data_IF_104245439581
#
_entry.id   IF_104245439581
#
_cell.length_a   1.000
_cell.length_b   1.000
_cell.length_c   1.000
_cell.angle_alpha   90.00
_cell.angle_beta   90.00
_cell.angle_gamma   90.00
#
_symmetry.space_group_name_H-M   'P 1'
#
loop_
_entity.id
_entity.type
_entity.pdbx_description
1 polymer ?
#
# COMPACT_ATOMS: atom_id res chain seq x y z
N UNK A 1 -32.46 -38.26 -13.16
CA UNK A 1 -31.20 -37.48 -13.52
C UNK A 1 -30.48 -37.11 -12.54
N UNK A 2 -29.69 -37.57 -12.18
CA UNK A 2 -28.59 -36.84 -10.66
C UNK A 2 -28.58 -35.02 -10.75
N UNK A 3 -28.77 -34.10 -10.61
CA UNK A 3 -28.86 -33.11 -10.78
C UNK A 3 -27.37 -32.81 -10.30
N UNK A 4 -26.33 -31.93 -11.13
CA UNK A 4 -25.19 -31.60 -11.31
C UNK A 4 -25.37 -31.12 -9.81
N UNK A 5 -24.10 -31.27 -9.37
CA UNK A 5 -23.86 -30.35 -7.70
C UNK A 5 -23.01 -29.29 -8.59
N UNK A 6 -23.73 -27.85 -8.61
CA UNK A 6 -22.86 -26.55 -8.44
C UNK A 6 -22.32 -26.10 -7.84
N UNK A 7 -21.69 -26.46 -7.90
CA UNK A 7 -20.09 -26.08 -6.50
C UNK A 7 -19.43 -25.01 -7.75
N UNK A 8 -19.73 -23.84 -6.81
CA UNK A 8 -19.14 -22.66 -7.67
C UNK A 8 -17.18 -23.27 -7.86
N UNK A 9 -16.91 -22.93 -8.77
CA UNK A 9 -15.22 -23.06 -8.93
C UNK A 9 -14.21 -22.43 -7.74
N UNK A 10 -13.18 -22.71 -7.28
CA UNK A 10 -12.73 -21.93 -6.55
C UNK A 10 -12.21 -20.44 -7.41
N UNK A 11 -12.32 -19.39 -5.97
CA UNK A 11 -12.52 -18.45 -6.53
C UNK A 11 -11.13 -17.80 -6.07
N UNK A 12 -10.42 -17.02 -7.01
CA UNK A 12 -8.91 -16.63 -6.60
C UNK A 12 -9.33 -15.52 -5.81
N UNK A 13 -8.52 -15.67 -4.46
CA UNK A 13 -8.49 -14.42 -3.63
C UNK A 13 -7.76 -12.69 -3.86
N UNK A 14 -7.10 -13.20 -4.79
CA UNK A 14 -6.59 -11.93 -5.63
C UNK A 14 -7.00 -11.22 -6.74
N UNK A 15 -8.42 -12.23 -7.15
CA UNK A 15 -9.29 -11.41 -8.16
C UNK A 15 -10.31 -10.55 -7.40
N UNK A 16 -10.81 -10.98 -6.01
CA UNK A 16 -11.87 -10.13 -5.11
C UNK A 16 -11.56 -8.59 -5.14
N UNK A 17 -12.46 -8.06 -5.81
CA UNK A 17 -12.59 -6.87 -5.35
C UNK A 17 -13.46 -5.89 -4.65
N UNK A 18 -12.64 -5.37 -3.86
CA UNK A 18 -13.91 -4.90 -2.85
C UNK A 18 -14.64 -3.73 -3.24
N UNK A 19 -16.12 -3.30 -3.37
CA UNK A 19 -16.68 -2.31 -3.99
C UNK A 19 -16.73 -1.19 -2.69
N UNK A 20 -15.19 -0.41 -3.15
CA UNK A 20 -15.04 0.58 -2.40
C UNK A 20 -14.41 1.77 -3.06
N UNK A 21 -15.57 3.09 -2.78
CA UNK A 21 -15.37 4.38 -2.76
C UNK A 21 -14.12 4.93 -2.02
N UNK A 22 -13.10 4.63 -2.63
CA UNK A 22 -11.49 5.31 -2.04
C UNK A 22 -11.35 6.62 -3.12
N UNK A 23 -11.58 7.86 -2.87
CA UNK A 23 -10.57 8.98 -3.20
C UNK A 23 -10.11 9.53 -2.65
N UNK A 24 -8.93 9.64 -3.06
CA UNK A 24 -7.67 10.46 -1.64
C UNK A 24 -7.86 12.18 -2.33
N UNK A 25 -7.29 12.83 -1.25
CA UNK A 25 -7.33 14.25 -1.80
C UNK A 25 -6.38 14.70 -3.12
N UNK A 26 -7.24 15.50 -3.58
CA UNK A 26 -6.28 16.00 -4.95
C UNK A 26 -4.87 16.26 -4.92
N UNK A 27 -4.96 17.40 -3.25
CA UNK A 27 -2.88 17.27 -3.20
C UNK A 27 -2.16 16.33 -3.06
N UNK A 28 -2.93 15.46 -1.26
CA UNK A 28 -2.30 14.21 -1.36
C UNK A 28 -1.99 13.20 -3.16
N UNK A 29 -2.71 13.14 -3.86
CA UNK A 29 -2.42 12.39 -4.58
C UNK A 29 -1.52 13.39 -5.89
N UNK A 30 -1.58 14.87 -5.74
CA UNK A 30 -0.40 15.36 -6.56
C UNK A 30 0.87 15.25 -6.17
N UNK A 31 1.08 15.35 -4.49
CA UNK A 31 2.52 15.12 -3.79
C UNK A 31 2.65 13.69 -4.26
N UNK A 32 1.97 12.51 -4.26
CA UNK A 32 2.71 10.95 -4.31
C UNK A 32 2.46 10.76 -5.71
N UNK A 33 2.36 11.56 -6.86
CA UNK A 33 2.76 11.57 -8.06
C UNK A 33 3.99 12.02 -8.86
N UNK A 34 4.63 11.69 -9.65
CA UNK A 34 5.69 12.06 -10.30
C UNK A 34 5.38 13.16 -11.76
N UNK A 35 5.58 14.33 -11.77
CA UNK A 35 5.01 15.10 -12.80
C UNK A 35 5.23 14.30 -14.28
N UNK A 36 4.57 14.02 -15.24
CA UNK A 36 5.06 13.59 -16.34
C UNK A 36 5.09 12.19 -16.62
N UNK A 37 4.17 11.37 -15.24
CA UNK A 37 4.22 10.11 -15.01
C UNK A 37 2.70 9.66 -15.13
N UNK A 38 2.34 8.62 -14.83
CA UNK A 38 0.50 8.07 -14.72
C UNK A 38 0.34 8.51 -13.33
N UNK A 39 -0.66 9.09 -13.03
CA UNK A 39 -0.86 9.23 -11.61
C UNK A 39 -0.75 8.51 -10.68
N UNK A 40 -0.70 8.54 -9.44
CA UNK A 40 -0.79 7.40 -8.40
C UNK A 40 -1.48 6.50 -8.28
N UNK A 41 -1.65 5.46 -8.38
CA UNK A 41 -3.25 4.28 -8.07
C UNK A 41 -2.76 3.66 -6.48
N UNK A 42 -3.62 3.81 -5.54
CA UNK A 42 -3.12 3.12 -4.41
C UNK A 42 -3.47 1.78 -4.48
N UNK A 43 -4.43 1.63 -5.21
CA UNK A 43 -5.03 0.14 -5.44
C UNK A 43 -4.00 -0.80 -5.99
N UNK A 44 -3.30 -0.55 -6.82
CA UNK A 44 -2.31 -1.00 -7.76
C UNK A 44 -0.57 -1.15 -7.40
N UNK A 45 -0.65 -0.15 -6.29
CA UNK A 45 1.05 -0.30 -5.91
C UNK A 45 2.07 -1.28 -5.26
N UNK A 46 1.23 -2.07 -4.22
CA UNK A 46 2.29 -2.86 -3.58
C UNK A 46 3.89 -2.78 -3.64
N UNK A 47 3.85 -1.77 -2.19
CA UNK A 47 5.64 -2.07 -1.44
C UNK A 47 6.15 -3.26 -1.24
N UNK A 48 7.40 -3.56 -1.49
CA UNK A 48 7.77 -4.58 -1.24
C UNK A 48 7.98 -5.12 0.58
N UNK A 49 8.42 -6.17 0.98
CA UNK A 49 8.84 -5.74 2.30
C UNK A 49 10.53 -4.83 2.53
N UNK A 50 11.32 -5.33 1.44
CA UNK A 50 12.02 -4.90 1.14
C UNK A 50 11.90 -3.31 0.83
N UNK A 51 11.13 -2.64 0.62
CA UNK A 51 11.31 -1.29 0.36
C UNK A 51 10.25 -0.43 1.25
N UNK A 52 9.86 -1.29 2.74
CA UNK A 52 9.19 -0.83 3.40
C UNK A 52 10.08 -0.94 4.92
N UNK A 53 11.65 -1.35 4.28
CA UNK A 53 12.89 -1.23 5.55
C UNK A 53 13.33 -0.39 5.98
N UNK A 54 13.25 0.19 6.90
CA UNK A 54 14.18 1.22 7.56
C UNK A 54 15.79 1.54 6.59
N UNK A 55 16.16 2.83 6.05
CA UNK A 55 16.86 2.64 4.94
C UNK A 55 18.01 2.75 6.76
N UNK A 56 18.98 2.53 5.89
CA UNK A 56 20.26 2.19 7.39
C UNK A 56 20.90 3.16 7.42
N UNK A 57 21.37 4.03 8.52
CA UNK A 57 21.97 4.84 9.22
C UNK A 57 23.48 5.05 8.39
N UNK A 58 23.85 5.25 7.59
CA UNK A 58 24.85 5.47 7.02
C UNK A 58 25.45 7.09 8.09
N UNK A 59 27.04 6.22 8.42
CA UNK A 59 27.55 7.17 9.54
C UNK A 59 28.26 8.48 8.39
N UNK A 60 27.78 9.44 8.80
CA UNK A 60 28.59 10.88 8.25
C UNK A 60 29.88 10.84 8.40
N UNK A 61 31.06 10.77 7.19
CA UNK A 61 32.21 11.01 7.23
C UNK A 61 32.65 12.28 7.94
N UNK A 62 34.07 12.23 8.95
CA UNK A 62 34.20 13.72 9.91
C UNK A 62 34.56 14.94 9.13
N UNK A 63 33.74 15.63 9.43
CA UNK A 63 33.80 16.95 9.06
C UNK A 63 34.89 17.32 8.78
N UNK A 64 36.19 17.57 7.70
CA UNK A 64 37.07 18.01 7.54
C UNK A 64 36.71 19.75 7.17
N UNK A 65 37.51 20.53 7.80
CA UNK A 65 37.43 21.87 7.85
C UNK A 65 37.90 22.31 6.33
N UNK A 66 38.03 23.15 5.33
CA UNK A 66 37.92 23.53 4.25
C UNK A 66 39.23 24.88 4.72
N UNK A 67 40.98 24.66 4.28
CA UNK A 67 41.60 25.47 4.46
C UNK A 67 40.99 26.88 3.92
N UNK A 68 41.64 28.13 4.79
CA UNK A 68 40.54 29.43 4.36
C UNK A 68 41.20 29.91 2.92
N UNK A 69 42.35 29.31 2.18
CA UNK A 69 43.19 29.49 0.90
C UNK A 69 42.48 28.23 0.02
N UNK A 70 41.67 27.13 0.19
CA UNK A 70 40.75 26.59 -0.25
C UNK A 70 39.13 26.88 -0.61
N UNK A 71 38.73 27.71 0.08
CA UNK A 71 37.06 28.26 0.33
C UNK A 71 36.60 28.55 -1.13
N UNK A 72 37.73 29.30 -2.21
CA UNK A 72 37.33 29.96 -3.38
C UNK A 72 38.17 28.93 -4.37
N UNK A 73 38.27 27.73 -4.36
CA UNK A 73 38.75 26.49 -5.08
C UNK A 73 37.79 26.39 -5.77
N UNK A 74 37.48 26.47 -7.09
CA UNK A 74 36.51 25.71 -8.41
C UNK A 74 35.75 24.43 -8.02
N UNK A 75 36.93 23.68 -7.49
CA UNK A 75 37.01 22.49 -7.32
C UNK A 75 35.87 21.66 -5.97
N UNK A 76 36.14 22.97 -5.01
CA UNK A 76 35.26 23.05 -3.88
C UNK A 76 33.99 23.43 -4.00
N UNK A 77 33.64 24.19 -4.55
CA UNK A 77 32.35 24.64 -5.50
C UNK A 77 31.63 23.60 -6.10
N UNK A 78 32.47 23.05 -7.10
CA UNK A 78 32.04 21.82 -7.93
C UNK A 78 31.36 20.46 -6.69
N UNK A 79 31.60 19.96 -5.95
CA UNK A 79 31.66 19.07 -4.76
C UNK A 79 30.15 19.65 -4.16
N UNK A 80 30.40 21.19 -3.74
CA UNK A 80 29.26 21.51 -2.71
C UNK A 80 27.84 21.70 -3.41
N UNK A 81 28.18 22.60 -4.66
CA UNK A 81 26.66 22.32 -6.20
C UNK A 81 26.12 20.45 -5.92
N UNK A 82 27.09 19.79 -6.60
CA UNK A 82 26.90 18.13 -6.40
C UNK A 82 26.28 17.83 -5.15
N UNK A 83 26.74 18.08 -3.96
CA UNK A 83 26.20 17.43 -2.97
C UNK A 83 24.73 18.03 -2.89
N UNK A 84 24.73 19.32 -2.65
CA UNK A 84 23.32 20.22 -2.32
C UNK A 84 22.02 19.30 -3.79
N UNK A 85 22.31 19.31 -4.75
CA UNK A 85 21.56 18.43 -5.81
C UNK A 85 21.53 17.01 -5.42
N UNK A 86 22.26 16.33 -4.80
CA UNK A 86 22.34 15.00 -4.28
C UNK A 86 21.17 14.84 -2.80
N UNK A 87 21.60 16.06 -2.36
CA UNK A 87 20.64 16.31 -0.96
C UNK A 87 19.52 16.21 -1.19
N UNK A 88 19.22 17.38 -2.40
CA UNK A 88 17.54 17.31 -2.58
C UNK A 88 17.04 16.15 -3.13
N UNK A 89 17.56 15.82 -4.11
CA UNK A 89 17.21 14.36 -5.23
C UNK A 89 16.79 13.43 -3.62
N UNK A 90 17.81 13.57 -2.85
CA UNK A 90 17.59 12.12 -1.74
C UNK A 90 16.10 12.21 -0.71
N UNK A 91 16.25 13.92 -0.79
CA UNK A 91 14.85 14.46 0.35
C UNK A 91 13.74 14.16 -0.34
N UNK A 92 13.35 14.30 -1.89
CA UNK A 92 12.39 14.42 -2.70
C UNK A 92 12.04 13.28 -2.72
N UNK A 93 12.80 12.20 -3.24
CA UNK A 93 12.37 10.93 -3.49
C UNK A 93 12.08 10.06 -2.15
N UNK A 94 12.45 10.46 -1.25
CA UNK A 94 11.84 9.87 0.81
C UNK A 94 10.81 10.40 0.22
N UNK A 95 10.48 11.90 0.52
CA UNK A 95 9.13 12.32 0.47
C UNK A 95 8.17 11.99 -0.25
N UNK A 96 8.70 11.70 -1.33
CA UNK A 96 7.48 10.79 -2.04
C UNK A 96 7.24 9.51 -2.13
N UNK A 97 7.90 8.66 -1.27
CA UNK A 97 7.77 7.51 -0.93
C UNK A 97 6.74 7.32 0.24
N UNK A 98 7.33 8.41 1.17
CA UNK A 98 6.11 8.40 2.30
C UNK A 98 4.92 9.12 1.80
N UNK A 99 4.96 9.60 0.81
CA UNK A 99 3.58 10.01 0.63
C UNK A 99 2.74 9.00 -0.20
N UNK A 100 3.40 8.26 -0.90
CA UNK A 100 2.48 6.88 -1.50
C UNK A 100 2.41 5.70 -0.47
N UNK A 101 3.31 5.41 0.43
CA UNK A 101 2.59 4.73 1.43
C UNK A 101 1.41 5.28 2.20
N UNK A 102 1.66 7.07 2.80
CA UNK A 102 0.48 7.00 3.52
C UNK A 102 -0.71 6.69 2.54
N UNK A 103 -1.12 7.54 1.48
CA UNK A 103 -2.18 7.21 0.33
C UNK A 103 -2.80 5.72 0.49
N UNK A 104 -1.88 4.85 0.14
CA UNK A 104 -2.01 3.12 0.04
C UNK A 104 -2.05 2.39 1.36
N UNK A 105 -1.55 3.75 2.64
CA UNK A 105 -2.21 2.32 3.88
C UNK A 105 -3.78 3.01 4.71
N UNK A 106 -4.00 4.66 3.86
CA UNK A 106 -5.29 4.94 4.25
C UNK A 106 -6.53 4.08 3.35
N UNK A 107 -6.02 3.65 1.71
CA UNK A 107 -6.44 2.92 1.01
C UNK A 107 -6.91 1.70 1.93
N UNK A 108 -5.79 0.81 2.60
CA UNK A 108 -5.88 -0.37 2.81
C UNK A 108 -6.48 -0.83 4.64
N UNK A 109 -6.91 0.73 4.54
CA UNK A 109 -7.47 0.49 6.26
C UNK A 109 -8.75 0.85 5.49
N UNK A 110 -9.39 1.47 5.09
CA UNK A 110 -10.79 1.21 4.35
C UNK A 110 -10.94 0.02 3.56
N UNK A 111 -10.84 -0.60 3.38
CA UNK A 111 -10.94 -1.64 2.47
C UNK A 111 -10.73 -2.76 3.51
N UNK A 112 -9.86 -3.10 4.37
CA UNK A 112 -10.06 -3.81 5.63
C UNK A 112 -10.75 -3.57 6.18
N UNK A 113 -11.53 -2.11 6.69
CA UNK A 113 -13.00 -1.93 7.46
C UNK A 113 -13.92 -2.68 6.33
N UNK A 114 -14.24 -2.43 5.35
CA UNK A 114 -15.07 -3.19 4.32
C UNK A 114 -15.33 -4.51 4.68
N UNK A 115 -14.25 -4.97 4.04
CA UNK A 115 -13.46 -6.39 4.15
C UNK A 115 -13.94 -7.27 5.50
N UNK A 116 -13.84 -6.82 6.82
CA UNK A 116 -14.69 -6.87 7.59
C UNK A 116 -15.84 -6.58 7.99
N UNK A 117 -16.68 -6.05 7.12
CA UNK A 117 -18.30 -5.84 7.00
C UNK A 117 -18.61 -7.12 6.44
N UNK A 118 -17.68 -7.10 5.20
CA UNK A 118 -18.15 -8.50 4.40
C UNK A 118 -18.06 -10.05 5.04
N UNK A 119 -17.19 -10.10 5.86
CA UNK A 119 -16.94 -11.16 7.01
C UNK A 119 -17.84 -11.66 7.41
N UNK A 120 -18.62 -10.28 8.26
CA UNK A 120 -19.56 -10.64 9.35
C UNK A 120 -20.81 -10.93 8.84
N UNK A 121 -20.96 -10.32 7.84
CA UNK A 121 -22.57 -10.59 7.17
C UNK A 121 -22.64 -11.85 6.32
N UNK A 122 -21.27 -12.20 6.06
CA UNK A 122 -21.18 -13.78 5.73
C UNK A 122 -21.49 -15.08 6.78
N UNK A 123 -20.62 -14.29 7.65
CA UNK A 123 -20.70 -15.41 9.08
C UNK A 123 -22.36 -15.22 9.52
N UNK A 124 -22.91 -14.31 9.45
CA UNK A 124 -24.77 -14.13 9.84
C UNK A 124 -25.14 -15.11 8.83
N UNK A 125 -25.38 -15.10 7.82
CA UNK A 125 -25.57 -15.59 6.83
C UNK A 125 -25.39 -17.74 6.31
N UNK A 126 -23.87 -17.74 7.26
CA UNK A 126 -23.46 -19.25 7.13
C UNK A 126 -24.31 -19.36 8.52
N UNK A 127 -24.31 -18.81 9.39
CA UNK A 127 -25.10 -18.78 10.72
C UNK A 127 -26.55 -19.55 10.59
N UNK A 128 -27.45 -18.72 9.74
CA UNK A 128 -28.58 -18.83 9.35
C UNK A 128 -28.88 -20.28 8.62
N UNK A 129 -28.01 -20.19 7.91
CA UNK A 129 -28.49 -21.45 6.66
C UNK A 129 -28.09 -23.08 7.91
N UNK A 130 -26.84 -22.95 8.37
CA UNK A 130 -27.05 -23.72 9.80
C UNK A 130 -28.15 -24.37 10.59
N UNK A 131 -28.54 -22.84 11.02
CA UNK A 131 -29.97 -23.02 11.80
C UNK A 131 -31.17 -23.58 10.90
N UNK A 132 -31.41 -23.20 9.56
CA UNK A 132 -32.21 -24.21 9.05
C UNK A 132 -31.83 -25.36 8.24
N UNK A 133 -30.68 -26.05 8.20
CA UNK A 133 -30.18 -27.45 8.23
C UNK A 133 -30.65 -28.19 9.19
N UNK A 134 -30.30 -27.56 10.17
CA UNK A 134 -30.49 -28.23 11.41
C UNK A 134 -31.37 -28.53 11.85
N UNK A 135 -32.95 -27.67 11.44
CA UNK A 135 -34.26 -27.73 11.83
C UNK A 135 -34.85 -28.66 10.59
N UNK A 136 -34.39 -28.42 9.55
CA UNK A 136 -34.31 -29.68 8.34
C UNK A 136 -34.22 -31.03 9.17
N UNK A 137 -32.88 -31.30 9.29
CA UNK A 137 -32.61 -32.71 9.88
C UNK A 137 -33.52 -32.87 10.83
N UNK A 138 -33.48 -32.12 12.02
CA UNK A 138 -34.71 -32.74 12.96
C UNK A 138 -35.80 -32.94 12.57
N UNK A 139 -36.75 -32.73 11.41
CA UNK A 139 -37.90 -32.94 11.19
C UNK A 139 -37.72 -34.04 10.17
N UNK A 140 -36.76 -34.88 9.09
CA UNK A 140 -36.77 -35.32 8.59
C UNK A 140 -35.31 -36.22 8.15
N UNK A 141 -34.59 -36.33 9.35
CA UNK A 141 -33.25 -36.93 9.36
C UNK A 141 -32.06 -36.75 8.99
N UNK A 142 -31.20 -37.48 8.30
CA UNK A 142 -30.15 -36.36 7.74
C UNK A 142 -30.29 -36.72 6.78
N UNK A 143 -29.86 -35.48 5.94
CA UNK A 143 -29.90 -35.54 4.43
C UNK A 143 -28.45 -36.41 3.68
#
# INVERSE_FOLDING_TARGET
LPSARDTPSPIDPESIQVPLSYEPDPADLALSSVPGQEMFDPRKRKFSAEELKPQPMIKKARKVFIPEDMEGDERYWARRRKNNVAAKRSRDARRLKENQIAIRASFLEKENAALRVEVADIRKELGRCKNILAKYQARHGPL
#
